data_IF_155446009579
#
_entry.id   IF_155446009579
#
_cell.length_a   1.000
_cell.length_b   1.000
_cell.length_c   1.000
_cell.angle_alpha   90.00
_cell.angle_beta   90.00
_cell.angle_gamma   90.00
#
_symmetry.space_group_name_H-M   'P 1'
#
loop_
_entity.id
_entity.type
_entity.pdbx_description
1 polymer ?
#
# COMPACT_ATOMS: atom_id res chain seq x y z
N UNK A 1 0.41 -6.85 11.66
CA UNK A 1 0.87 -7.53 10.18
C UNK A 1 2.45 -6.85 10.08
N UNK A 2 3.22 -7.62 9.97
CA UNK A 2 4.39 -7.44 9.92
C UNK A 2 5.24 -7.48 8.18
N UNK A 3 5.68 -6.36 8.14
CA UNK A 3 5.69 -5.98 6.44
C UNK A 3 7.36 -5.59 6.16
N UNK A 4 8.07 -6.58 5.20
CA UNK A 4 9.06 -6.34 4.58
C UNK A 4 9.73 -4.82 4.35
N UNK A 5 10.78 -4.13 4.39
CA UNK A 5 10.68 -2.90 3.87
C UNK A 5 12.04 -2.98 2.95
N UNK A 6 12.33 -3.48 1.99
CA UNK A 6 13.37 -3.77 0.96
C UNK A 6 13.02 -4.60 -0.20
N UNK A 7 12.15 -3.84 -1.38
CA UNK A 7 11.99 -4.98 -2.57
C UNK A 7 12.66 -5.01 -3.02
N UNK A 8 13.26 -6.53 -3.00
CA UNK A 8 14.09 -6.98 -4.46
C UNK A 8 13.28 -8.32 -4.61
N UNK A 9 14.25 -9.29 -5.19
CA UNK A 9 13.14 -10.22 -5.72
C UNK A 9 12.20 -11.25 -5.02
N UNK A 10 11.42 -10.42 -4.38
CA UNK A 10 10.54 -11.24 -3.28
C UNK A 10 9.52 -12.13 -3.88
N UNK A 11 9.30 -13.32 -3.44
CA UNK A 11 8.26 -14.27 -4.13
C UNK A 11 7.53 -14.75 -2.74
N UNK A 12 6.29 -15.56 -2.74
CA UNK A 12 5.78 -16.43 -1.53
C UNK A 12 6.78 -17.04 -0.93
N UNK A 13 7.98 -17.53 -1.46
CA UNK A 13 8.78 -18.45 -0.92
C UNK A 13 10.04 -17.88 -0.27
N UNK A 14 10.09 -16.28 -0.45
CA UNK A 14 11.49 -15.88 -0.48
C UNK A 14 11.17 -15.10 0.78
N UNK A 15 9.83 -14.85 1.07
CA UNK A 15 8.96 -13.91 2.13
C UNK A 15 9.59 -14.21 3.46
N UNK A 16 10.38 -13.30 4.02
CA UNK A 16 10.91 -13.55 5.40
C UNK A 16 10.03 -14.29 6.18
N UNK A 17 10.28 -15.25 7.33
CA UNK A 17 9.41 -15.60 7.84
C UNK A 17 9.08 -14.68 8.77
N UNK A 18 8.02 -14.67 9.18
CA UNK A 18 7.04 -13.73 9.94
C UNK A 18 6.28 -12.57 9.61
N UNK A 19 6.56 -12.37 7.98
CA UNK A 19 6.23 -11.07 7.04
C UNK A 19 4.66 -12.09 6.56
N UNK A 20 3.93 -10.93 6.05
CA UNK A 20 3.00 -11.91 5.25
C UNK A 20 2.52 -10.93 4.01
N UNK A 21 3.12 -10.03 2.97
CA UNK A 21 2.99 -8.68 2.89
C UNK A 21 4.26 -8.30 2.18
N UNK A 22 4.61 -7.78 1.48
CA UNK A 22 5.63 -6.56 1.29
C UNK A 22 5.27 -4.89 0.86
N UNK A 23 5.45 -4.27 1.23
CA UNK A 23 5.35 -2.86 1.08
C UNK A 23 6.89 -2.08 0.13
N UNK A 24 6.47 -1.67 -0.58
CA UNK A 24 7.30 -1.22 -1.81
C UNK A 24 6.95 0.02 -0.97
N UNK A 25 7.97 1.12 -0.61
CA UNK A 25 8.14 2.38 0.02
C UNK A 25 8.51 3.48 -1.02
N UNK A 26 7.18 4.62 -1.81
CA UNK A 26 7.65 5.60 -2.37
C UNK A 26 7.76 6.95 -1.26
N UNK A 27 8.36 7.62 -2.74
CA UNK A 27 8.48 9.09 -2.40
C UNK A 27 7.37 10.02 -1.52
N UNK A 28 5.92 9.26 -1.87
CA UNK A 28 5.21 10.58 -1.24
C UNK A 28 4.09 9.69 -0.85
N UNK A 29 3.54 9.61 0.53
CA UNK A 29 2.71 8.78 1.02
C UNK A 29 1.24 9.53 1.70
N UNK A 30 0.14 9.16 2.06
CA UNK A 30 -0.77 9.53 2.34
C UNK A 30 -0.29 10.49 3.90
N UNK A 31 -1.07 11.25 4.10
CA UNK A 31 -0.49 12.03 5.79
C UNK A 31 -1.30 11.07 6.78
N UNK A 32 -0.24 9.97 7.58
CA UNK A 32 -0.54 9.05 8.35
C UNK A 32 -1.43 9.95 9.73
N UNK A 33 -1.93 11.29 9.78
CA UNK A 33 -2.88 12.19 10.98
C UNK A 33 -4.49 11.82 10.14
N UNK A 34 -4.37 11.77 8.56
CA UNK A 34 -5.79 11.40 8.43
C UNK A 34 -6.21 10.31 7.75
N UNK A 35 -6.75 8.94 8.36
CA UNK A 35 -6.95 8.12 8.54
C UNK A 35 -8.73 7.78 8.62
N UNK A 36 -9.46 6.87 8.81
CA UNK A 36 -10.35 6.36 9.02
C UNK A 36 -10.30 4.63 8.55
N UNK A 37 -11.05 4.48 9.97
CA UNK A 37 -11.14 3.04 10.36
C UNK A 37 -12.72 3.28 10.18
N UNK A 38 -13.14 1.67 9.38
CA UNK A 38 -14.68 1.24 9.32
C UNK A 38 -14.88 0.20 10.17
N UNK A 39 -16.61 0.62 10.74
CA UNK A 39 -16.66 -0.43 11.81
C UNK A 39 -16.33 -1.80 12.07
N UNK A 40 -16.15 -2.64 10.89
CA UNK A 40 -15.43 -4.02 11.18
C UNK A 40 -13.92 -3.54 11.08
N UNK A 41 -13.32 -2.72 11.62
CA UNK A 41 -12.02 -2.46 11.76
C UNK A 41 -10.84 -2.64 10.19
N UNK A 42 -11.54 -2.23 9.42
CA UNK A 42 -10.28 -1.94 8.01
C UNK A 42 -9.91 -0.34 8.01
N UNK A 43 -8.48 -0.19 7.92
CA UNK A 43 -7.93 1.10 7.88
C UNK A 43 -8.15 1.77 6.70
N UNK A 44 -8.50 2.63 6.60
CA UNK A 44 -8.47 3.57 5.11
C UNK A 44 -7.64 4.95 5.64
N UNK A 45 -6.43 4.93 4.70
CA UNK A 45 -5.30 5.74 4.41
C UNK A 45 -5.92 6.74 3.73
N UNK A 46 -6.54 7.43 4.22
CA UNK A 46 -7.16 9.04 2.79
C UNK A 46 -6.45 10.41 2.80
N UNK A 47 -5.99 10.51 3.88
CA UNK A 47 -4.85 11.40 3.68
C UNK A 47 -4.62 11.83 2.42
N UNK A 48 -4.62 13.70 2.17
CA UNK A 48 -3.57 14.18 1.25
C UNK A 48 -2.14 13.51 0.80
N UNK A 49 -1.64 13.57 -0.52
CA UNK A 49 -0.26 13.17 -0.80
C UNK A 49 0.80 13.99 0.37
N UNK A 50 1.73 13.33 1.21
CA UNK A 50 3.07 14.20 1.47
C UNK A 50 4.26 13.76 1.38
N UNK A 51 5.77 14.26 1.92
CA UNK A 51 6.60 13.26 1.20
C UNK A 51 6.99 12.62 2.15
N UNK A 52 7.31 11.56 2.40
CA UNK A 52 7.43 10.01 3.25
C UNK A 52 8.91 10.03 3.81
N UNK A 53 9.71 10.94 3.37
CA UNK A 53 11.31 11.18 4.18
C UNK A 53 12.12 9.91 3.90
N UNK A 54 11.37 8.65 2.98
CA UNK A 54 12.22 7.56 2.16
C UNK A 54 13.48 8.38 1.58
N UNK A 55 14.81 7.38 1.71
CA UNK A 55 15.60 8.02 0.88
C UNK A 55 15.74 6.37 -0.19
N UNK A 56 16.76 6.91 -1.10
CA UNK A 56 16.65 6.47 -2.09
C UNK A 56 15.90 5.26 -2.78
N UNK A 57 14.63 5.68 -3.22
CA UNK A 57 13.63 4.48 -3.65
C UNK A 57 13.53 4.98 -4.84
N UNK A 58 13.01 3.76 -5.55
CA UNK A 58 12.71 3.91 -7.50
C UNK A 58 11.03 4.16 -7.75
N UNK A 59 10.54 4.03 -6.68
CA UNK A 59 8.75 4.70 -6.55
C UNK A 59 8.25 5.77 -6.20
N UNK A 60 7.16 6.41 -7.11
CA UNK A 60 6.80 7.69 -6.71
C UNK A 60 5.91 7.07 -5.27
N UNK A 61 4.98 6.22 -5.43
CA UNK A 61 3.86 6.37 -4.42
C UNK A 61 4.23 4.79 -3.43
N UNK A 62 3.72 4.66 -2.73
CA UNK A 62 3.55 3.44 -1.76
C UNK A 62 3.02 2.14 -2.66
N UNK A 63 3.09 1.06 -2.37
CA UNK A 63 2.70 -0.23 -3.36
C UNK A 63 2.78 -1.17 -1.85
N UNK A 64 1.46 -2.08 -2.37
CA UNK A 64 1.26 -3.12 -1.71
C UNK A 64 1.35 -4.56 -1.69
N UNK A 65 2.12 -5.53 -1.92
CA UNK A 65 2.17 -7.15 -2.48
C UNK A 65 1.33 -7.96 -1.74
N UNK A 66 0.89 -9.24 -1.66
CA UNK A 66 0.14 -10.27 -0.73
C UNK A 66 0.50 -10.93 -1.78
N UNK A 67 1.26 -12.39 -1.43
CA UNK A 67 1.03 -13.56 -2.39
C UNK A 67 0.39 -14.73 -1.83
N UNK A 68 -0.62 -14.79 -1.06
CA UNK A 68 -1.64 -15.16 -1.18
C UNK A 68 -2.92 -14.71 -1.35
N UNK A 69 -4.23 -14.84 -2.63
CA UNK A 69 -5.12 -14.67 -2.91
C UNK A 69 -6.01 -14.58 -1.67
N UNK A 70 -6.18 -15.23 -0.68
CA UNK A 70 -7.16 -15.59 0.58
C UNK A 70 -7.24 -14.62 1.46
N UNK A 71 -6.24 -13.33 1.65
CA UNK A 71 -5.63 -12.48 2.49
C UNK A 71 -6.49 -11.19 1.63
N UNK A 72 -7.44 -11.21 0.12
CA UNK A 72 -8.22 -10.39 -0.30
C UNK A 72 -9.19 -10.31 -0.33
N UNK A 73 -10.22 -9.55 0.06
CA UNK A 73 -11.62 -9.52 0.38
C UNK A 73 -12.13 -8.32 -0.51
N UNK A 74 -12.58 -7.84 -1.74
CA UNK A 74 -13.01 -6.99 -2.25
C UNK A 74 -14.06 -6.70 -2.20
N UNK A 75 -14.09 -5.29 -1.90
CA UNK A 75 -15.36 -4.34 -1.09
C UNK A 75 -16.46 -3.34 -1.76
N UNK A 76 -15.28 -3.20 -2.74
CA UNK A 76 -16.24 -2.22 -3.65
C UNK A 76 -15.99 -2.01 -5.24
N UNK A 77 -16.79 -1.76 -6.26
CA UNK A 77 -16.46 -1.51 -7.30
C UNK A 77 -17.04 -0.10 -7.54
N UNK A 78 -16.06 0.46 -8.41
CA UNK A 78 -16.22 2.28 -8.37
C UNK A 78 -16.53 1.94 -10.10
N UNK A 79 -17.52 3.18 -10.52
CA UNK A 79 -17.19 3.10 -12.30
C UNK A 79 -16.97 4.96 -12.15
N UNK A 80 -15.70 5.08 -12.90
CA UNK A 80 -15.16 6.18 -12.56
C UNK A 80 -15.25 7.14 -14.07
N UNK A 81 -15.37 8.38 -14.32
CA UNK A 81 -15.41 8.93 -15.45
C UNK A 81 -14.00 10.33 -15.86
N UNK A 82 -13.37 9.62 -16.29
CA UNK A 82 -11.56 10.81 -16.54
C UNK A 82 -11.92 11.87 -17.01
N UNK A 83 -11.69 13.14 -16.34
CA UNK A 83 -12.00 14.25 -17.39
C UNK A 83 -10.53 14.47 -17.96
N UNK A 84 -10.07 14.33 -18.75
CA UNK A 84 -8.74 14.79 -19.18
C UNK A 84 -8.77 16.26 -19.31
N UNK A 85 -7.45 17.33 -19.14
CA UNK A 85 -7.21 18.19 -19.58
C UNK A 85 -5.96 17.84 -20.45
N UNK A 86 -5.73 18.55 -21.43
CA UNK A 86 -5.12 18.59 -22.59
C UNK A 86 -3.83 19.85 -22.64
#
# INVERSE_FOLDING_TARGET
MHEYYKATNLSASTLLACTHSTKGYGSTMPDPKEYYYTNDGVFIPMGHGIQSNVRQTSLLYNEYIVYNTDQINIKYLLRVNFQYKY
#
